data_IF_272374770622
#
_entry.id   IF_272374770622
#
_cell.length_a   1.000
_cell.length_b   1.000
_cell.length_c   1.000
_cell.angle_alpha   90.00
_cell.angle_beta   90.00
_cell.angle_gamma   90.00
#
_symmetry.space_group_name_H-M   'P 1'
#
loop_
_entity.id
_entity.type
_entity.pdbx_description
1 polymer ?
#
# COMPACT_ATOMS: atom_id res chain seq x y z
N UNK A 1 -0.85 -5.92 -9.56
CA UNK A 1 -0.58 -5.52 -11.46
C UNK A 1 0.53 -6.24 -12.02
N UNK A 2 -0.11 -7.60 -12.19
CA UNK A 2 1.15 -8.99 -12.79
C UNK A 2 1.64 -7.80 -14.42
N UNK A 3 2.80 -7.98 -14.38
CA UNK A 3 3.51 -8.18 -15.33
C UNK A 3 4.37 -6.52 -15.60
N UNK A 4 3.55 -5.62 -14.42
CA UNK A 4 4.21 -4.44 -14.41
C UNK A 4 5.80 -4.40 -13.41
N UNK A 5 6.27 -3.52 -14.00
CA UNK A 5 7.43 -2.94 -13.03
C UNK A 5 7.12 -2.30 -12.62
N UNK A 6 8.15 -1.89 -11.11
CA UNK A 6 7.85 -0.84 -10.10
C UNK A 6 7.25 0.42 -10.13
N UNK A 7 7.91 1.08 -11.73
CA UNK A 7 7.59 2.43 -11.79
C UNK A 7 6.62 2.78 -13.05
N UNK A 8 5.73 1.58 -13.48
CA UNK A 8 4.28 1.48 -13.94
C UNK A 8 3.36 1.33 -12.83
N UNK A 9 3.60 0.47 -11.78
CA UNK A 9 2.86 0.06 -10.57
C UNK A 9 2.68 1.62 -9.51
N UNK A 10 3.98 2.07 -9.92
CA UNK A 10 4.14 3.46 -8.90
C UNK A 10 3.39 4.31 -9.37
N UNK A 11 3.36 4.79 -10.69
CA UNK A 11 2.55 5.79 -11.65
C UNK A 11 1.41 5.29 -11.88
N UNK A 12 0.82 4.42 -11.93
CA UNK A 12 -0.56 3.81 -12.71
C UNK A 12 -1.33 3.38 -11.67
N UNK A 13 -0.74 3.07 -10.31
CA UNK A 13 -1.47 2.50 -8.92
C UNK A 13 -1.54 3.18 -8.04
N UNK A 14 0.21 3.80 -7.75
CA UNK A 14 -0.04 3.97 -6.04
C UNK A 14 -0.33 5.44 -6.18
N UNK A 15 0.16 6.38 -7.39
CA UNK A 15 0.04 7.84 -7.72
C UNK A 15 -1.42 8.25 -7.00
N UNK A 16 -2.71 7.64 -8.48
CA UNK A 16 -3.98 7.87 -7.96
C UNK A 16 -4.58 7.74 -6.41
N UNK A 17 -3.99 6.44 -5.88
CA UNK A 17 -4.21 6.34 -4.59
C UNK A 17 -4.14 7.38 -3.31
N UNK A 18 -2.38 7.50 -3.29
CA UNK A 18 -1.96 9.12 -2.88
C UNK A 18 -3.24 10.06 -3.43
N UNK A 19 -3.16 10.51 -4.34
CA UNK A 19 -4.05 11.62 -4.42
C UNK A 19 -5.51 11.35 -3.93
N UNK A 20 -5.90 9.98 -3.86
CA UNK A 20 -7.15 9.99 -3.64
C UNK A 20 -7.08 10.06 -2.19
N UNK A 21 -6.40 9.59 -0.99
CA UNK A 21 -6.23 9.51 0.36
C UNK A 21 -5.82 10.69 0.70
N UNK A 22 -4.72 11.63 -0.25
CA UNK A 22 -4.76 12.94 0.19
C UNK A 22 -5.94 13.95 0.59
N UNK A 23 -7.30 13.28 0.42
CA UNK A 23 -8.73 14.12 0.09
C UNK A 23 -9.10 14.11 1.58
N UNK A 24 -8.75 12.35 2.53
CA UNK A 24 -9.11 12.31 3.50
C UNK A 24 -8.28 13.29 5.27
N UNK A 25 -9.17 13.76 5.27
CA UNK A 25 -9.00 14.78 6.48
C UNK A 25 -8.40 14.12 7.69
N UNK A 26 -9.09 13.32 7.83
CA UNK A 26 -8.30 12.15 9.58
C UNK A 26 -7.08 11.06 8.98
N UNK A 27 -6.41 11.12 7.94
CA UNK A 27 -5.18 10.40 7.63
C UNK A 27 -4.25 12.08 7.93
N UNK A 28 -2.83 11.31 9.22
CA UNK A 28 -2.04 11.79 9.57
C UNK A 28 -0.66 11.47 8.55
N UNK A 29 -0.52 10.39 8.00
CA UNK A 29 0.51 10.22 7.07
C UNK A 29 0.37 9.31 6.41
N UNK A 30 0.95 8.73 4.88
CA UNK A 30 0.70 7.97 4.30
C UNK A 30 2.15 7.41 3.68
N UNK A 31 2.51 6.15 4.23
CA UNK A 31 3.59 5.54 3.76
C UNK A 31 3.47 4.52 2.83
N UNK A 32 4.35 4.35 1.58
CA UNK A 32 3.88 4.38 0.17
C UNK A 32 5.77 3.25 -0.06
N UNK A 33 5.07 1.83 -0.78
CA UNK A 33 6.05 1.87 -1.72
C UNK A 33 5.88 0.75 -3.18
N UNK A 34 6.34 1.32 -4.01
CA UNK A 34 5.95 0.32 -5.62
C UNK A 34 7.13 -0.59 -5.30
N UNK A 35 6.29 -1.96 -6.16
CA UNK A 35 7.54 -3.14 -6.15
C UNK A 35 6.83 -3.33 -7.61
N UNK A 36 7.29 -4.47 -7.94
CA UNK A 36 7.16 -5.13 -9.20
C UNK A 36 5.62 -5.28 -8.92
N UNK A 37 4.80 -5.40 -9.87
CA UNK A 37 3.47 -6.01 -9.75
C UNK A 37 2.30 -5.66 -8.48
N UNK A 38 3.41 -4.87 -7.37
CA UNK A 38 2.37 -4.70 -6.19
C UNK A 38 2.70 -3.42 -5.51
N UNK A 39 2.22 -2.92 -4.92
CA UNK A 39 2.20 -1.71 -4.02
C UNK A 39 1.52 -1.91 -2.44
N UNK A 40 2.59 -1.39 -1.74
CA UNK A 40 2.38 -1.58 0.00
C UNK A 40 2.01 0.15 0.36
N UNK A 41 0.79 -0.04 1.39
CA UNK A 41 0.87 1.14 1.62
C UNK A 41 0.14 1.48 3.31
N UNK A 42 1.02 2.00 4.00
CA UNK A 42 0.49 1.89 5.62
C UNK A 42 -0.07 3.40 5.54
N UNK A 43 -1.17 3.34 6.39
CA UNK A 43 -1.93 4.83 6.59
C UNK A 43 -2.14 5.31 8.21
N UNK A 44 -1.80 5.66 8.96
CA UNK A 44 -1.79 6.61 10.02
C UNK A 44 -2.83 7.24 10.22
N UNK A 45 -3.86 7.32 10.79
CA UNK A 45 -5.12 8.33 11.68
C UNK A 45 -4.22 9.46 12.40
N UNK A 46 -4.85 10.45 12.12
CA UNK A 46 -4.46 11.78 13.83
C UNK A 46 -5.16 10.99 14.65
N UNK A 47 -4.07 11.14 15.96
CA UNK A 47 -4.60 11.30 17.33
C UNK A 47 -6.14 11.73 17.80
N UNK A 48 -6.05 12.57 16.95
CA UNK A 48 -7.09 13.46 17.46
C UNK A 48 -8.70 12.72 17.22
N UNK A 49 -8.78 11.21 16.12
CA UNK A 49 -9.73 11.21 15.23
C UNK A 49 -10.37 10.19 16.64
N UNK A 50 -11.64 10.45 17.32
CA UNK A 50 -12.48 9.74 17.73
C UNK A 50 -13.47 8.69 17.28
N UNK A 51 -13.48 9.05 16.14
CA UNK A 51 -13.93 7.55 15.89
C UNK A 51 -13.93 6.93 14.70
N UNK A 52 -13.00 6.32 14.75
CA UNK A 52 -11.89 5.53 13.43
C UNK A 52 -12.52 4.61 12.90
N UNK A 53 -13.43 4.20 13.29
CA UNK A 53 -14.92 3.15 12.27
C UNK A 53 -14.66 4.46 11.17
N UNK A 54 -15.36 5.75 10.82
CA UNK A 54 -15.91 6.10 10.18
C UNK A 54 -14.70 6.78 9.61
N UNK A 55 -13.09 7.06 10.01
CA UNK A 55 -12.20 7.48 9.43
C UNK A 55 -11.90 6.29 8.32
N UNK A 56 -12.30 5.05 8.85
CA UNK A 56 -11.74 4.01 7.97
C UNK A 56 -12.63 3.98 6.87
N UNK A 57 -14.01 4.12 6.85
CA UNK A 57 -14.97 4.12 5.80
C UNK A 57 -14.79 5.53 4.70
N UNK A 58 -13.84 6.58 5.07
CA UNK A 58 -13.89 7.58 4.06
C UNK A 58 -12.70 6.59 3.27
N UNK A 59 -11.65 6.19 4.08
CA UNK A 59 -10.51 5.61 3.60
C UNK A 59 -11.07 4.81 2.63
N UNK A 60 -11.99 4.03 2.94
CA UNK A 60 -12.41 2.95 1.98
C UNK A 60 -12.81 3.42 0.28
N UNK A 61 -13.62 4.46 1.10
CA UNK A 61 -14.09 5.88 -0.34
C UNK A 61 -13.43 5.91 -1.49
N UNK A 62 -12.09 6.55 -0.23
CA UNK A 62 -11.03 7.14 -1.33
C UNK A 62 -10.35 6.00 -1.94
N UNK A 63 -10.11 5.20 -1.75
CA UNK A 63 -9.55 3.51 -2.93
C UNK A 63 -10.37 3.33 -3.11
N UNK A 64 -11.76 3.50 -3.37
CA UNK A 64 -12.94 3.33 -4.12
C UNK A 64 -12.84 4.13 -5.48
N UNK A 65 -12.48 4.99 -5.26
CA UNK A 65 -12.56 6.02 -6.02
C UNK A 65 -10.86 6.48 -7.12
N UNK A 66 -10.31 6.21 -6.42
CA UNK A 66 -8.60 6.09 -7.17
C UNK A 66 -8.66 4.77 -8.55
N UNK A 67 -9.26 3.57 -7.35
CA UNK A 67 -9.83 2.32 -8.31
C UNK A 67 -10.38 2.68 -10.14
N UNK A 68 -11.07 3.68 -9.96
CA UNK A 68 -11.70 4.32 -10.86
C UNK A 68 -11.00 4.68 -12.09
N UNK A 69 -9.36 4.80 -11.70
CA UNK A 69 -8.59 5.06 -12.58
C UNK A 69 -7.62 4.25 -12.88
N UNK A 70 -7.50 3.01 -12.55
CA UNK A 70 -6.67 2.04 -12.27
C UNK A 70 -6.83 1.02 -13.83
N UNK A 71 -6.01 0.77 -14.58
CA UNK A 71 -6.17 -0.03 -15.55
C UNK A 71 -6.40 -1.45 -15.40
N UNK A 72 -6.76 -1.54 -16.31
CA UNK A 72 -7.54 -3.15 -16.56
C UNK A 72 -6.52 -4.18 -16.44
N UNK A 73 -6.69 -5.00 -15.15
CA UNK A 73 -5.46 -5.91 -15.25
C UNK A 73 -5.43 -5.44 -13.25
N UNK A 74 -5.53 -4.36 -12.86
CA UNK A 74 -5.13 -4.12 -11.41
C UNK A 74 -6.29 -4.87 -10.60
N UNK A 75 -5.93 -5.46 -9.68
CA UNK A 75 -7.19 -6.16 -8.82
C UNK A 75 -7.08 -5.11 -7.43
N UNK A 76 -8.19 -5.11 -6.91
CA UNK A 76 -9.22 -4.85 -5.96
C UNK A 76 -7.85 -4.28 -4.51
N UNK A 77 -7.53 -3.47 -4.47
CA UNK A 77 -6.89 -3.24 -3.19
C UNK A 77 -7.44 -3.53 -1.62
N UNK A 78 -6.78 -4.39 -1.15
CA UNK A 78 -7.25 -5.16 0.35
C UNK A 78 -6.95 -4.36 1.58
N UNK A 79 -7.59 -3.32 1.76
CA UNK A 79 -7.78 -2.60 3.05
C UNK A 79 -7.60 -3.57 4.38
N UNK A 80 -6.71 -3.26 5.23
CA UNK A 80 -6.93 -4.05 6.81
C UNK A 80 -6.66 -3.51 7.68
N UNK A 81 -8.27 -2.84 8.11
CA UNK A 81 -8.52 -1.61 9.26
C UNK A 81 -8.13 -2.57 10.70
N UNK A 82 -8.50 -4.24 10.45
CA UNK A 82 -8.27 -4.54 11.89
C UNK A 82 -7.25 -4.33 12.30
N UNK A 83 -5.81 -4.30 12.14
CA UNK A 83 -4.48 -3.79 12.95
C UNK A 83 -4.68 -2.73 13.68
N UNK A 84 -5.62 -3.02 14.62
CA UNK A 84 -5.47 -2.01 16.51
C UNK A 84 -4.16 -2.14 16.79
N UNK A 85 -3.15 -1.19 16.32
CA UNK A 85 -1.60 -1.53 16.45
C UNK A 85 -1.61 0.32 17.00
N UNK A 86 -1.72 0.68 18.65
CA UNK A 86 -1.02 1.40 19.05
C UNK A 86 0.53 1.00 18.38
N UNK A 87 0.72 1.83 17.33
CA UNK A 87 2.16 1.46 16.25
C UNK A 87 3.19 0.02 16.91
N UNK A 88 3.40 -1.26 16.09
CA UNK A 88 3.85 -1.95 16.04
C UNK A 88 4.03 -2.67 14.77
N UNK A 89 4.91 -1.80 13.89
CA UNK A 89 4.66 -2.78 12.61
C UNK A 89 6.12 -2.63 11.93
N UNK A 90 7.18 -4.13 12.12
CA UNK A 90 8.22 -3.88 11.23
C UNK A 90 8.02 -4.48 9.86
N UNK A 91 8.22 -4.41 8.37
CA UNK A 91 8.24 -4.65 7.72
C UNK A 91 9.99 -5.56 7.05
N UNK A 92 10.12 -6.54 7.10
CA UNK A 92 11.63 -6.79 7.19
C UNK A 92 11.47 -7.87 5.61
N UNK A 93 11.65 -7.26 4.42
CA UNK A 93 12.40 -8.42 3.35
C UNK A 93 13.72 -8.70 3.17
N UNK A 94 13.71 -10.31 3.30
CA UNK A 94 15.30 -10.84 3.39
C UNK A 94 14.72 -11.48 2.14
N UNK A 95 15.50 -11.03 1.02
CA UNK A 95 16.10 -11.93 0.05
C UNK A 95 17.14 -12.32 -0.55
N UNK A 96 17.55 -13.79 -1.28
CA UNK A 96 18.59 -14.12 -1.51
C UNK A 96 19.36 -13.72 -2.64
N UNK A 97 20.63 -14.38 -3.14
CA UNK A 97 20.96 -14.35 -4.40
C UNK A 97 19.90 -14.89 -5.98
N UNK A 98 19.72 -14.41 -6.41
CA UNK A 98 19.32 -14.99 -7.74
C UNK A 98 19.89 -16.04 -8.36
N UNK A 99 21.53 -15.71 -8.05
CA UNK A 99 22.00 -17.15 -8.75
C UNK A 99 22.19 -18.21 -8.07
N UNK A 100 22.15 -19.11 -8.98
CA UNK A 100 21.65 -20.44 -8.31
C UNK A 100 23.03 -21.24 -7.83
N UNK A 101 24.28 -20.75 -7.97
CA UNK A 101 25.44 -21.09 -8.09
C UNK A 101 26.34 -20.56 -6.78
N UNK A 102 26.05 -18.93 -6.82
CA UNK A 102 26.13 -18.81 -5.64
C UNK A 102 25.20 -19.01 -4.21
N UNK A 103 24.13 -19.28 -4.44
CA UNK A 103 23.31 -20.08 -3.14
C UNK A 103 23.92 -21.46 -2.89
N UNK A 104 24.74 -22.05 -3.43
CA UNK A 104 25.32 -23.63 -3.69
C UNK A 104 26.49 -23.79 -2.51
N UNK A 105 27.25 -22.63 -3.36
CA UNK A 105 28.61 -22.28 -2.26
C UNK A 105 28.66 -21.54 -1.01
N UNK A 106 27.20 -21.29 -0.44
CA UNK A 106 27.01 -21.04 0.70
C UNK A 106 26.38 -21.97 1.82
N UNK A 107 26.26 -23.13 1.22
CA UNK A 107 25.80 -24.51 1.82
C UNK A 107 27.01 -25.38 2.48
#
# INVERSE_FOLDING_TARGET
FPGADAEMVERLVLEPVEDALAEVEQIATVFSTAYAETAVIAIDLEETTDDTAAAWDEVRRALDVARLEFPTGVSEPHLNDSLNTDHDAVVVAITGSSDSLELLEAA
#
